data_IF_461705087103
#
_entry.id   IF_461705087103
#
_cell.length_a   1.000
_cell.length_b   1.000
_cell.length_c   1.000
_cell.angle_alpha   90.00
_cell.angle_beta   90.00
_cell.angle_gamma   90.00
#
_symmetry.space_group_name_H-M   'P 1'
#
loop_
_entity.id
_entity.type
_entity.pdbx_description
1 polymer ?
#
# COMPACT_ATOMS: atom_id res chain seq x y z
N UNK A 1 -14.23 -15.35 -17.06
CA UNK A 1 -13.56 -13.86 -16.65
C UNK A 1 -12.45 -13.91 -16.33
N UNK A 2 -11.11 -13.68 -17.08
CA UNK A 2 -9.73 -13.63 -16.11
C UNK A 2 -9.62 -12.76 -14.77
N UNK A 3 -9.34 -14.00 -13.55
CA UNK A 3 -9.29 -12.93 -12.31
C UNK A 3 -7.99 -12.23 -12.91
N UNK A 4 -8.66 -10.64 -12.27
CA UNK A 4 -7.62 -9.28 -12.58
C UNK A 4 -7.44 -8.65 -11.31
N UNK A 5 -6.40 -8.61 -11.09
CA UNK A 5 -5.72 -7.95 -9.63
C UNK A 5 -5.56 -6.47 -9.91
N UNK A 6 -5.85 -5.67 -8.99
CA UNK A 6 -5.23 -4.22 -9.16
C UNK A 6 -4.27 -4.01 -7.72
N UNK A 7 -2.75 -4.15 -8.26
CA UNK A 7 -2.56 -3.58 -6.81
C UNK A 7 -1.76 -2.09 -6.91
N UNK A 8 -2.37 -1.20 -5.86
CA UNK A 8 -2.16 0.77 -5.82
C UNK A 8 -1.38 0.62 -4.55
N UNK A 9 -0.10 1.01 -4.93
CA UNK A 9 1.00 2.11 -3.97
C UNK A 9 1.14 2.91 -3.98
N UNK A 10 1.45 4.06 -3.44
CA UNK A 10 1.28 5.60 -3.62
C UNK A 10 1.69 6.35 -2.46
N UNK A 11 2.07 7.86 -2.38
CA UNK A 11 2.28 8.84 -2.06
C UNK A 11 1.69 9.08 -1.05
N UNK A 12 1.35 9.59 0.33
CA UNK A 12 0.83 10.38 1.10
C UNK A 12 -0.04 11.65 0.99
N UNK A 13 -1.06 11.41 0.80
CA UNK A 13 -2.10 12.76 0.53
C UNK A 13 -2.03 12.38 -1.42
N UNK A 14 -1.91 11.69 -1.91
CA UNK A 14 -1.48 11.40 -3.58
C UNK A 14 -3.54 11.00 -4.04
N UNK A 15 -3.91 10.46 -3.03
CA UNK A 15 -5.22 10.16 -3.32
C UNK A 15 -5.14 8.58 -3.88
N UNK A 16 -4.15 8.10 -4.11
CA UNK A 16 -4.25 6.32 -4.52
C UNK A 16 -5.39 5.80 -3.73
N UNK A 17 -5.64 5.94 -3.01
CA UNK A 17 -6.81 5.10 -1.51
C UNK A 17 -8.07 5.40 -2.19
N UNK A 18 -9.01 6.72 -2.92
CA UNK A 18 -9.83 6.93 -2.82
C UNK A 18 -9.94 6.71 -4.87
N UNK A 19 -8.83 7.00 -5.68
CA UNK A 19 -8.60 6.36 -7.40
C UNK A 19 -8.62 4.90 -6.81
N UNK A 20 -8.17 3.80 -6.32
CA UNK A 20 -8.62 2.41 -6.36
C UNK A 20 -10.27 2.41 -5.44
N UNK A 21 -10.30 3.19 -4.69
CA UNK A 21 -12.23 3.05 -3.88
C UNK A 21 -12.66 2.57 -5.09
N UNK A 22 -12.82 3.98 -6.05
CA UNK A 22 -13.95 4.25 -7.32
C UNK A 22 -13.52 3.18 -8.44
N UNK A 23 -12.37 2.79 -8.57
CA UNK A 23 -11.94 2.16 -9.76
C UNK A 23 -12.65 0.31 -9.06
N UNK A 24 -12.12 0.13 -8.37
CA UNK A 24 -13.09 -1.08 -7.65
C UNK A 24 -14.73 -0.99 -8.13
N UNK A 25 -15.06 -0.16 -7.54
CA UNK A 25 -16.68 0.24 -7.44
C UNK A 25 -17.13 0.33 -8.64
N UNK A 26 -16.42 0.50 -9.64
CA UNK A 26 -17.17 1.02 -11.29
C UNK A 26 -16.88 -0.15 -11.78
N UNK A 27 -15.54 -1.01 -11.53
CA UNK A 27 -15.29 -2.48 -11.71
C UNK A 27 -16.35 -3.43 -11.35
N UNK A 28 -17.11 -3.38 -10.33
CA UNK A 28 -17.63 -4.15 -9.34
C UNK A 28 -17.35 -5.64 -8.70
N UNK A 29 -15.75 -4.60 -8.12
CA UNK A 29 -15.03 -5.82 -7.73
C UNK A 29 -14.40 -5.36 -6.56
N UNK A 30 -14.00 -6.85 -5.58
CA UNK A 30 -13.57 -6.29 -4.53
C UNK A 30 -12.45 -5.07 -4.33
N UNK A 31 -11.97 -4.72 -3.28
CA UNK A 31 -11.66 -3.14 -2.38
C UNK A 31 -11.30 -3.76 -0.98
N UNK A 32 -9.63 -4.07 -1.08
CA UNK A 32 -9.07 -4.59 0.29
C UNK A 32 -8.40 -3.27 0.57
N UNK A 33 -8.30 -2.62 1.41
CA UNK A 33 -7.84 -1.31 2.18
C UNK A 33 -7.60 -1.97 3.46
N UNK A 34 -8.26 -1.28 4.58
CA UNK A 34 -8.60 -1.08 6.04
C UNK A 34 -9.41 -3.20 6.67
N UNK A 35 -9.80 -3.11 5.18
CA UNK A 35 -10.83 -4.69 5.80
C UNK A 35 -10.37 -5.93 5.47
N UNK A 36 -8.88 -5.50 5.10
CA UNK A 36 -8.03 -6.76 4.93
C UNK A 36 -7.51 -6.83 6.37
N UNK A 37 -7.30 -6.03 7.12
CA UNK A 37 -6.48 -6.02 8.42
C UNK A 37 -6.82 -7.09 9.56
N UNK A 38 -8.23 -7.49 9.14
CA UNK A 38 -8.64 -8.52 10.25
C UNK A 38 -8.04 -10.05 10.30
N UNK A 39 -8.22 -10.29 8.79
CA UNK A 39 -7.65 -11.40 8.47
C UNK A 39 -6.20 -11.58 8.40
N UNK A 40 -5.62 -10.19 7.98
CA UNK A 40 -4.04 -10.70 8.99
C UNK A 40 -3.85 -10.73 10.12
N UNK A 41 -4.95 -10.05 11.17
CA UNK A 41 -5.04 -10.26 12.55
C UNK A 41 -4.95 -11.66 12.95
N UNK A 42 -6.14 -12.36 12.43
CA UNK A 42 -6.33 -13.84 12.83
C UNK A 42 -5.18 -14.95 12.11
N UNK A 43 -4.62 -14.34 11.22
CA UNK A 43 -3.18 -15.63 10.78
C UNK A 43 -2.24 -15.32 11.70
N UNK A 44 -1.71 -13.70 11.80
CA UNK A 44 -0.82 -13.41 12.89
C UNK A 44 -0.94 -14.10 14.33
N UNK A 45 -1.50 -14.43 14.88
CA UNK A 45 -2.61 -13.98 16.21
C UNK A 45 -2.10 -12.51 16.80
N UNK A 46 -2.10 -11.42 15.90
CA UNK A 46 -1.66 -10.55 16.72
C UNK A 46 -3.01 -9.19 16.81
N UNK A 47 -2.97 -8.43 17.64
CA UNK A 47 -4.83 -7.61 17.59
C UNK A 47 -4.30 -6.72 15.99
N UNK A 48 -5.50 -6.36 15.39
CA UNK A 48 -6.04 -5.81 14.71
C UNK A 48 -5.15 -3.95 14.40
N UNK A 49 -5.36 -3.56 16.32
CA UNK A 49 -4.44 -2.35 16.01
C UNK A 49 -2.80 -2.63 15.53
N UNK A 50 -2.39 -3.60 16.05
CA UNK A 50 -1.00 -3.92 16.26
C UNK A 50 -1.01 -4.44 14.67
N UNK A 51 -1.24 -4.60 13.91
CA UNK A 51 -1.57 -5.24 12.37
C UNK A 51 -1.31 -3.76 11.57
N UNK A 52 -2.70 -2.77 11.70
CA UNK A 52 -2.39 -1.86 11.47
C UNK A 52 -1.57 -0.76 11.57
N UNK A 53 -0.88 -0.08 12.59
CA UNK A 53 0.38 0.09 13.01
C UNK A 53 1.93 -0.42 12.19
N UNK A 54 1.70 -1.54 11.35
CA UNK A 54 3.27 -2.63 10.97
C UNK A 54 2.93 -2.91 9.98
N UNK A 55 1.56 -3.31 9.54
CA UNK A 55 1.43 -4.33 8.03
C UNK A 55 2.00 -3.33 7.08
N UNK A 56 1.46 -2.14 7.07
CA UNK A 56 2.53 -1.31 5.40
C UNK A 56 3.76 -0.39 6.12
N UNK A 57 3.97 -0.37 7.62
CA UNK A 57 4.83 0.58 7.78
C UNK A 57 6.02 0.29 8.40
N UNK A 58 7.23 0.88 8.60
CA UNK A 58 8.16 0.59 9.30
C UNK A 58 7.88 0.65 10.44
N UNK A 59 8.81 0.57 11.74
CA UNK A 59 8.91 1.14 12.97
C UNK A 59 8.98 2.14 13.00
N UNK A 60 8.84 3.55 13.95
CA UNK A 60 9.07 4.75 13.95
C UNK A 60 10.62 5.26 13.59
N UNK A 61 11.40 4.24 14.32
CA UNK A 61 13.14 4.34 14.77
C UNK A 61 13.56 3.47 13.52
N UNK A 62 12.83 3.24 12.29
CA UNK A 62 13.43 2.82 10.64
C UNK A 62 14.03 1.75 10.74
N UNK A 63 14.74 0.94 9.68
CA UNK A 63 15.25 0.16 9.11
C UNK A 63 16.28 -0.48 10.24
N UNK A 64 17.29 0.06 11.13
CA UNK A 64 17.77 -0.20 12.27
C UNK A 64 16.77 -0.99 13.23
N UNK A 65 15.54 -0.24 13.38
CA UNK A 65 14.38 -1.11 14.16
C UNK A 65 14.60 -2.23 13.96
N UNK A 66 14.60 -2.89 12.49
CA UNK A 66 13.68 -4.07 11.94
C UNK A 66 15.33 -4.70 12.31
N UNK A 67 16.22 -4.42 12.07
CA UNK A 67 17.52 -5.25 12.40
C UNK A 67 17.28 -5.77 13.76
N UNK A 68 17.25 -4.88 14.82
CA UNK A 68 17.96 -5.45 16.37
C UNK A 68 15.90 -5.59 16.82
N UNK A 69 14.89 -5.70 16.08
CA UNK A 69 13.72 -6.17 16.50
C UNK A 69 13.82 -7.84 17.67
N UNK A 70 13.28 -7.81 18.30
CA UNK A 70 13.12 -8.94 19.37
C UNK A 70 12.75 -10.31 18.34
N UNK A 71 13.76 -11.08 17.98
CA UNK A 71 14.26 -12.05 17.04
C UNK A 71 13.51 -13.36 18.36
N UNK A 72 12.40 -14.05 17.59
CA UNK A 72 12.68 -15.18 18.40
C UNK A 72 13.74 -16.62 18.25
N UNK A 73 13.32 -17.85 18.64
CA UNK A 73 14.10 -18.49 18.58
C UNK A 73 14.44 -19.24 16.81
N UNK A 74 13.49 -18.85 15.96
CA UNK A 74 13.61 -19.27 14.58
C UNK A 74 14.77 -17.68 14.07
N UNK A 75 14.46 -16.77 14.26
CA UNK A 75 15.11 -15.45 13.94
C UNK A 75 14.33 -14.54 13.71
N UNK A 76 12.88 -14.64 14.12
CA UNK A 76 11.80 -13.94 13.02
C UNK A 76 11.27 -13.36 14.49
N UNK A 77 11.37 -11.97 13.45
CA UNK A 77 10.67 -10.99 14.49
C UNK A 77 8.83 -10.94 14.54
N UNK A 78 8.31 -9.98 15.20
CA UNK A 78 6.92 -9.96 15.53
C UNK A 78 6.28 -9.08 13.91
N UNK A 79 7.27 -8.32 13.21
CA UNK A 79 7.01 -7.77 11.81
C UNK A 79 7.43 -8.08 11.04
N UNK A 80 8.23 -9.53 11.12
CA UNK A 80 8.65 -10.58 10.24
C UNK A 80 7.03 -11.88 10.28
N UNK A 81 6.37 -11.91 11.14
CA UNK A 81 5.14 -12.75 11.48
C UNK A 81 3.99 -11.64 11.23
N UNK A 82 3.43 -10.85 11.13
CA UNK A 82 2.96 -10.05 10.21
C UNK A 82 3.22 -9.54 8.37
N UNK A 83 4.34 -9.73 8.39
CA UNK A 83 4.73 -9.76 6.90
C UNK A 83 4.51 -10.96 6.19
N UNK A 84 4.59 -12.23 6.95
CA UNK A 84 4.45 -13.89 6.67
C UNK A 84 2.93 -13.71 6.29
N UNK A 85 2.19 -13.20 7.58
CA UNK A 85 0.57 -13.67 7.44
C UNK A 85 -0.21 -12.49 6.11
N UNK A 86 0.51 -11.39 6.34
CA UNK A 86 -0.09 -10.63 4.96
C UNK A 86 0.34 -10.71 3.66
N UNK A 87 1.28 -11.49 3.47
CA UNK A 87 1.56 -12.51 1.71
C UNK A 87 1.10 -13.39 1.73
N UNK A 88 0.60 -13.99 2.80
CA UNK A 88 -0.55 -15.22 2.70
C UNK A 88 -2.12 -14.87 2.37
N UNK A 89 -2.49 -13.80 3.23
CA UNK A 89 -3.64 -13.42 3.03
C UNK A 89 -3.88 -12.53 1.76
N UNK A 90 -2.80 -11.78 1.29
CA UNK A 90 -2.71 -11.57 -0.36
C UNK A 90 -3.02 -12.37 -1.49
N UNK A 91 -1.78 -13.23 -1.12
CA UNK A 91 -2.04 -13.94 -2.40
C UNK A 91 -3.25 -15.44 -2.44
N UNK A 92 -4.03 -15.50 -1.31
CA UNK A 92 -5.37 -15.79 -1.09
C UNK A 92 -6.38 -14.81 -1.67
N UNK A 93 -6.52 -13.69 -1.63
CA UNK A 93 -7.34 -12.75 -1.87
C UNK A 93 -7.21 -13.22 -3.11
N UNK A 94 -5.80 -13.10 -4.05
CA UNK A 94 -5.58 -12.80 -5.20
C UNK A 94 -6.29 -14.10 -5.85
N UNK A 95 -5.89 -15.35 -5.59
CA UNK A 95 -6.56 -16.77 -5.86
C UNK A 95 -7.99 -16.79 -5.63
N UNK A 96 -8.66 -15.72 -4.83
CA UNK A 96 -10.36 -16.33 -4.01
C UNK A 96 -11.11 -15.38 -5.22
N UNK A 97 -10.81 -13.92 -5.94
CA UNK A 97 -11.62 -13.37 -6.78
C UNK A 97 -10.46 -11.68 -7.04
N UNK A 98 -11.14 -11.23 -8.11
CA UNK A 98 -11.28 -10.26 -8.66
C UNK A 98 -11.07 -8.74 -7.50
N UNK A 99 -10.01 -8.11 -7.76
CA UNK A 99 -9.85 -7.45 -6.76
C UNK A 99 -8.97 -6.10 -6.96
N UNK A 100 -9.15 -4.95 -6.31
CA UNK A 100 -8.22 -3.82 -6.04
C UNK A 100 -7.36 -4.24 -4.09
N UNK A 101 -6.32 -3.83 -4.35
CA UNK A 101 -5.39 -4.02 -3.19
C UNK A 101 -4.41 -2.58 -2.72
N UNK A 102 -4.80 -1.81 -2.04
CA UNK A 102 -4.07 -0.79 -1.07
C UNK A 102 -2.84 -0.84 -0.51
N UNK A 103 -1.67 -0.53 -0.86
CA UNK A 103 -0.18 -1.04 -0.30
C UNK A 103 0.27 -2.19 -0.24
N UNK A 104 0.95 -2.03 1.44
CA UNK A 104 0.95 -3.99 1.56
C UNK A 104 1.91 -4.19 1.08
N UNK A 105 3.04 -4.11 -0.03
CA UNK A 105 3.88 -4.47 -0.89
C UNK A 105 3.16 -5.21 -1.61
N UNK A 106 1.74 -5.29 -1.91
CA UNK A 106 1.32 -6.37 -2.65
C UNK A 106 1.81 -6.24 -3.90
N UNK A 107 2.28 -5.27 -4.85
CA UNK A 107 2.82 -4.97 -6.33
C UNK A 107 4.19 -6.05 -6.10
N UNK A 108 5.06 -6.36 -5.03
CA UNK A 108 6.22 -7.00 -5.15
C UNK A 108 5.56 -8.31 -4.94
N UNK A 109 4.61 -8.91 -4.02
CA UNK A 109 4.07 -10.22 -3.41
C UNK A 109 3.68 -10.86 -4.50
N UNK A 110 2.80 -10.16 -5.18
CA UNK A 110 2.10 -10.50 -6.50
C UNK A 110 2.66 -10.68 -7.64
N UNK A 111 3.85 -10.04 -8.13
CA UNK A 111 4.85 -9.50 -9.15
C UNK A 111 5.17 -10.99 -10.07
N UNK A 112 5.13 -12.13 -9.43
CA UNK A 112 5.24 -13.40 -10.63
C UNK A 112 3.62 -14.18 -10.88
N UNK A 113 2.63 -12.64 -11.24
CA UNK A 113 1.33 -13.22 -11.78
C UNK A 113 1.15 -12.19 -12.90
N UNK A 114 0.61 -13.54 -13.84
CA UNK A 114 0.44 -12.64 -15.23
C UNK A 114 -0.81 -11.83 -15.38
N UNK A 115 -1.88 -11.37 -14.28
CA UNK A 115 -3.33 -11.29 -13.91
C UNK A 115 -3.63 -10.28 -13.28
N UNK A 116 -2.23 -9.34 -12.80
CA UNK A 116 -1.92 -8.08 -11.99
C UNK A 116 -1.52 -6.96 -12.73
N UNK A 117 -2.41 -6.03 -12.46
CA UNK A 117 -2.02 -4.25 -12.81
C UNK A 117 -1.66 -3.81 -11.94
N UNK A 118 -0.02 -3.27 -11.48
CA UNK A 118 0.38 -2.89 -10.45
C UNK A 118 0.08 -1.10 -10.79
N UNK A 119 0.40 -0.41 -9.92
CA UNK A 119 -0.03 0.93 -10.53
C UNK A 119 0.41 2.13 -9.23
N UNK A 120 1.67 2.74 -9.25
CA UNK A 120 1.58 3.79 -8.36
C UNK A 120 1.29 5.37 -8.43
N UNK A 121 0.30 5.52 -7.17
CA UNK A 121 -0.01 6.77 -7.34
C UNK A 121 0.80 8.01 -6.81
N UNK A 122 1.10 9.09 -7.24
CA UNK A 122 1.91 9.95 -6.49
C UNK A 122 1.40 11.44 -7.21
N UNK A 123 1.78 12.77 -6.59
CA UNK A 123 1.37 13.75 -6.90
C UNK A 123 2.32 15.22 -6.20
N UNK A 124 1.66 16.12 -6.16
CA UNK A 124 2.60 17.20 -6.64
C UNK A 124 2.97 17.92 -5.20
N UNK A 125 3.72 18.25 -4.63
CA UNK A 125 3.50 18.99 -2.57
C UNK A 125 2.44 19.90 -2.53
N UNK A 126 1.99 20.85 -3.29
CA UNK A 126 1.20 21.67 -3.04
C UNK A 126 -0.56 20.80 -2.65
N UNK A 127 -0.44 20.46 -3.44
CA UNK A 127 -1.93 19.45 -3.59
C UNK A 127 -2.31 18.40 -2.69
N UNK A 128 -1.13 17.56 -2.34
CA UNK A 128 -1.02 16.87 -1.16
C UNK A 128 -0.71 17.32 0.25
N UNK A 129 0.17 18.31 0.34
CA UNK A 129 -0.52 19.06 1.33
C UNK A 129 -1.69 19.71 1.85
N UNK A 130 -2.15 20.25 1.16
CA UNK A 130 -3.74 20.96 1.03
C UNK A 130 -4.71 19.56 1.44
N UNK A 131 -4.47 18.41 0.44
CA UNK A 131 -5.62 17.61 1.16
C UNK A 131 -5.41 16.78 2.04
N UNK A 132 -4.10 16.99 2.52
CA UNK A 132 -3.82 16.16 4.00
C UNK A 132 -4.39 16.69 5.50
N UNK A 133 -3.92 17.90 5.04
CA UNK A 133 -4.98 19.69 5.83
C UNK A 133 -6.34 19.27 5.93
N UNK A 134 -6.74 19.30 4.64
CA UNK A 134 -8.31 19.11 4.89
C UNK A 134 -8.42 17.80 5.47
N UNK A 135 -8.25 16.38 4.91
CA UNK A 135 -8.35 14.91 5.42
C UNK A 135 -8.37 15.15 6.83
N UNK A 136 -7.04 15.63 7.69
CA UNK A 136 -7.04 15.15 9.00
C UNK A 136 -6.80 16.67 9.95
N UNK A 137 -7.46 17.72 9.13
CA UNK A 137 -7.85 19.45 9.94
C UNK A 137 -6.56 19.32 10.63
N UNK A 138 -5.40 19.49 9.77
CA UNK A 138 -4.44 19.74 10.65
C UNK A 138 -3.56 21.26 9.67
N UNK A 139 -2.39 21.91 10.57
CA UNK A 139 -1.80 22.93 9.56
C UNK A 139 -0.82 22.23 8.82
N UNK A 140 -0.10 23.42 7.77
CA UNK A 140 0.51 23.22 6.47
C UNK A 140 1.87 22.33 7.06
N UNK A 141 2.55 22.38 7.93
CA UNK A 141 3.91 22.49 8.76
C UNK A 141 3.35 20.28 9.07
N UNK A 142 2.55 20.74 9.82
CA UNK A 142 1.66 19.01 10.31
C UNK A 142 1.79 17.85 8.85
N UNK A 143 1.06 18.52 8.32
CA UNK A 143 0.85 17.71 7.02
C UNK A 143 1.97 17.40 6.25
N UNK A 144 2.75 18.55 6.04
CA UNK A 144 4.33 18.06 4.93
C UNK A 144 5.05 17.44 6.18
N UNK A 145 4.66 17.41 7.53
CA UNK A 145 5.91 16.46 8.19
C UNK A 145 4.82 14.87 8.37
N UNK A 146 3.60 15.15 8.63
CA UNK A 146 2.69 13.62 8.39
C UNK A 146 3.16 12.89 6.82
N UNK A 147 3.21 13.88 5.92
CA UNK A 147 3.54 13.22 4.40
C UNK A 147 4.80 12.31 4.68
N UNK A 148 5.89 13.23 5.13
CA UNK A 148 7.28 12.82 5.13
C UNK A 148 7.74 11.86 6.23
N UNK A 149 6.63 11.28 7.24
CA UNK A 149 6.96 10.53 8.10
C UNK A 149 6.50 8.85 7.20
N UNK A 150 5.16 9.48 6.92
CA UNK A 150 4.11 8.43 6.14
C UNK A 150 4.81 7.57 5.00
N UNK A 151 5.73 8.53 4.20
CA UNK A 151 6.47 7.94 2.81
C UNK A 151 7.56 7.60 3.56
N UNK A 152 8.28 7.74 4.71
CA UNK A 152 9.92 7.49 4.51
C UNK A 152 9.21 5.87 5.26
N UNK A 153 8.37 5.92 5.96
CA UNK A 153 7.63 4.77 6.88
C UNK A 153 7.72 3.73 5.75
N UNK A 154 7.00 3.54 4.72
CA UNK A 154 6.47 2.87 3.43
C UNK A 154 7.83 2.86 2.69
N UNK A 155 8.37 3.22 2.53
CA UNK A 155 9.87 3.55 1.57
C UNK A 155 10.46 2.52 2.63
N UNK A 156 10.76 2.25 3.73
CA UNK A 156 11.82 1.95 4.93
C UNK A 156 10.89 0.40 4.57
N UNK A 157 9.92 0.11 4.93
CA UNK A 157 9.12 -1.43 5.05
C UNK A 157 8.86 -2.17 3.53
N UNK A 158 9.07 -1.59 2.47
CA UNK A 158 9.71 -1.76 1.56
C UNK A 158 10.96 -2.22 1.44
N UNK A 159 11.74 -1.27 0.96
CA UNK A 159 12.88 -1.74 0.74
C UNK A 159 13.53 -2.42 1.89
N UNK A 160 12.92 -3.31 3.03
CA UNK A 160 13.30 -3.91 3.93
C UNK A 160 13.04 -5.41 3.35
N UNK A 161 11.78 -5.99 3.00
CA UNK A 161 10.93 -6.40 2.40
C UNK A 161 11.53 -6.84 1.01
N UNK A 162 11.42 -6.44 -0.01
CA UNK A 162 11.78 -6.22 -1.31
C UNK A 162 12.82 -5.81 -1.40
N UNK A 163 13.69 -6.26 -2.97
CA UNK A 163 15.13 -6.12 -3.43
C UNK A 163 14.77 -4.64 -4.20
N UNK A 164 13.27 -4.05 -4.18
CA UNK A 164 13.00 -2.95 -5.14
C UNK A 164 13.16 -1.83 -4.26
N UNK A 165 13.37 -0.89 -5.03
CA UNK A 165 12.80 1.23 -4.45
C UNK A 165 11.81 1.37 -4.70
N UNK A 166 11.29 1.44 -3.34
CA UNK A 166 9.41 2.04 -3.66
C UNK A 166 9.76 3.30 -4.12
N UNK A 167 8.54 3.31 -5.23
CA UNK A 167 8.35 4.68 -6.03
C UNK A 167 8.91 4.60 -7.22
N UNK A 168 10.01 3.90 -7.32
CA UNK A 168 10.74 3.66 -8.20
C UNK A 168 10.12 3.51 -9.56
N UNK A 169 9.75 4.38 -10.57
CA UNK A 169 8.28 4.09 -11.75
C UNK A 169 8.68 2.24 -12.60
N UNK A 170 10.01 1.81 -12.68
CA UNK A 170 10.16 0.86 -13.53
C UNK A 170 9.74 -0.35 -12.67
N UNK A 171 9.18 -0.37 -10.94
CA UNK A 171 8.36 -1.48 -10.42
C UNK A 171 7.13 -1.54 -10.87
N UNK A 172 6.31 -0.17 -11.44
CA UNK A 172 5.06 -0.62 -11.82
C UNK A 172 4.77 -0.21 -13.37
N UNK A 173 3.56 -0.90 -13.57
CA UNK A 173 3.18 -0.42 -15.26
C UNK A 173 2.74 0.51 -15.18
N UNK A 174 2.41 1.24 -14.47
CA UNK A 174 1.53 2.58 -14.68
C UNK A 174 1.92 3.58 -12.84
N UNK A 175 2.84 4.23 -13.41
CA UNK A 175 2.91 5.76 -12.50
C UNK A 175 2.19 6.82 -12.68
N UNK A 176 1.22 7.28 -12.21
CA UNK A 176 0.50 8.50 -12.13
C UNK A 176 0.64 9.49 -11.19
N UNK A 177 1.17 10.77 -11.53
CA UNK A 177 0.53 12.16 -10.69
C UNK A 177 -0.80 12.50 -11.27
N UNK A 178 -1.53 12.11 -9.76
CA UNK A 178 -3.11 12.60 -9.35
C UNK A 178 -3.10 13.98 -9.60
N UNK A 179 -2.42 14.69 -9.33
CA UNK A 179 -1.82 16.27 -9.17
C UNK A 179 -2.33 17.38 -10.34
N UNK A 180 -1.51 16.27 -11.23
CA UNK A 180 -1.88 16.67 -12.94
C UNK A 180 -3.08 16.18 -13.22
N UNK A 181 -3.26 14.88 -13.17
CA UNK A 181 -4.39 14.44 -14.13
C UNK A 181 -5.60 14.50 -13.34
N UNK A 182 -5.60 14.54 -12.06
CA UNK A 182 -7.10 14.39 -11.51
C UNK A 182 -7.02 13.09 -11.42
N UNK A 183 -8.62 13.01 -10.73
CA UNK A 183 -8.52 11.45 -10.08
C UNK A 183 -9.34 10.75 -11.25
N UNK A 184 -10.65 11.02 -11.69
CA UNK A 184 -11.34 10.71 -12.52
C UNK A 184 -10.47 10.46 -13.67
N UNK A 185 -9.03 10.65 -14.11
CA UNK A 185 -8.46 10.65 -15.29
C UNK A 185 -7.25 9.42 -15.04
N UNK A 186 -7.22 9.34 -13.94
CA UNK A 186 -6.67 8.54 -13.31
C UNK A 186 -7.02 6.89 -13.27
N UNK A 187 -8.47 7.16 -12.67
CA UNK A 187 -8.95 5.84 -12.61
C UNK A 187 -9.60 5.41 -13.89
N UNK A 188 -9.66 6.69 -14.58
CA UNK A 188 -10.11 5.76 -16.21
C UNK A 188 -9.05 5.26 -16.60
N UNK A 189 -7.64 5.73 -17.02
CA UNK A 189 -6.41 5.28 -17.15
C UNK A 189 -6.24 3.81 -16.56
N UNK A 190 -6.72 3.47 -15.11
CA UNK A 190 -6.55 2.09 -15.09
C UNK A 190 -7.46 1.39 -15.02
N UNK A 191 -8.89 1.66 -15.60
CA UNK A 191 -9.46 1.02 -16.12
C UNK A 191 -9.34 0.47 -17.48
N UNK A 192 -8.75 1.60 -18.53
CA UNK A 192 -9.08 0.97 -20.04
C UNK A 192 -7.70 0.29 -19.69
N UNK A 193 -6.65 -0.18 -18.94
CA UNK A 193 -5.67 -0.81 -18.58
C UNK A 193 -5.88 -2.36 -18.29
N UNK A 194 -7.03 -2.25 -17.97
CA UNK A 194 -7.80 -3.72 -16.95
C UNK A 194 -8.10 -4.44 -17.99
#
# INVERSE_FOLDING_TARGET
>A
MKKRIITISREFGSGGRFIGEEAAKKLGIAYYDKNIINEIAEKSGLSPEYVQESAELSPKKGLFAYAFAGRDITGKSIEDIVYEAQRKVILELADRESCVIIGRNADYILKDRDDVLNVFIHGDMPEKTQRIMNLYNVGDKEAVRMMADTDKRRMTNYNFYTEQKWGKASNYTLSLNSSQLGYDRCEKIIMECI
#
